data_IF_612076255723
#
_entry.id   IF_612076255723
#
_cell.length_a   1.000
_cell.length_b   1.000
_cell.length_c   1.000
_cell.angle_alpha   90.00
_cell.angle_beta   90.00
_cell.angle_gamma   90.00
#
_symmetry.space_group_name_H-M   'P 1'
#
loop_
_entity.id
_entity.type
_entity.pdbx_description
1 polymer ?
#
# COMPACT_ATOMS: atom_id res chain seq x y z
N UNK A 1 -6.55 -37.38 28.40
CA UNK A 1 -5.92 -37.07 27.19
C UNK A 1 -6.51 -35.95 26.33
N UNK A 2 -6.18 -34.37 26.97
CA UNK A 2 -6.90 -33.76 26.01
C UNK A 2 -5.82 -32.05 26.50
N UNK A 3 -4.37 -31.99 26.83
CA UNK A 3 -3.70 -30.94 27.16
C UNK A 3 -2.64 -30.57 25.32
N UNK A 4 -2.75 -31.48 24.51
CA UNK A 4 -2.21 -31.33 23.49
C UNK A 4 -2.19 -30.53 22.31
N UNK A 5 -3.81 -29.76 22.42
CA UNK A 5 -3.96 -29.06 21.32
C UNK A 5 -3.58 -27.66 22.18
N UNK A 6 -3.86 -27.27 22.98
CA UNK A 6 -3.89 -25.68 23.57
C UNK A 6 -2.39 -25.20 23.32
N UNK A 7 -1.00 -26.33 23.40
CA UNK A 7 0.25 -25.28 23.19
C UNK A 7 0.63 -25.06 22.11
N UNK A 8 -0.51 -25.48 20.98
CA UNK A 8 -0.14 -25.46 19.73
C UNK A 8 -0.52 -23.94 19.21
N UNK A 9 -1.53 -23.85 19.35
CA UNK A 9 -2.20 -22.39 19.56
C UNK A 9 -1.68 -21.24 19.97
N UNK A 10 -1.53 -21.45 21.23
CA UNK A 10 -0.16 -20.65 22.01
C UNK A 10 1.04 -20.22 21.27
N UNK A 11 1.90 -21.25 20.84
CA UNK A 11 3.34 -21.04 19.96
C UNK A 11 2.72 -20.60 18.72
N UNK A 12 1.78 -20.76 17.91
CA UNK A 12 1.10 -19.72 17.00
C UNK A 12 1.36 -18.73 16.98
N UNK A 13 0.21 -18.08 17.89
CA UNK A 13 -0.16 -16.81 18.35
C UNK A 13 0.96 -16.17 18.58
N UNK A 14 1.84 -16.68 19.78
CA UNK A 14 3.61 -16.18 20.32
C UNK A 14 4.71 -15.92 18.58
N UNK A 15 4.48 -16.73 17.94
CA UNK A 15 4.87 -16.32 16.36
C UNK A 15 4.16 -15.29 15.74
N UNK A 16 3.09 -15.30 15.96
CA UNK A 16 2.76 -14.05 14.75
C UNK A 16 2.93 -12.97 15.83
N UNK A 17 2.41 -12.96 16.80
CA UNK A 17 3.26 -11.47 17.46
C UNK A 17 4.50 -11.10 17.23
N UNK A 18 5.42 -12.05 17.17
CA UNK A 18 7.27 -11.60 16.85
C UNK A 18 6.98 -11.01 15.57
N UNK A 19 6.13 -12.01 14.15
CA UNK A 19 6.00 -11.52 13.04
C UNK A 19 5.80 -10.10 12.61
N UNK A 20 4.64 -9.74 13.61
CA UNK A 20 4.11 -8.43 13.64
C UNK A 20 4.78 -7.37 14.25
N UNK A 21 6.35 -7.82 15.52
CA UNK A 21 6.61 -6.84 15.94
C UNK A 21 7.81 -6.64 14.85
N UNK A 22 8.13 -7.93 14.32
CA UNK A 22 9.36 -7.77 12.49
C UNK A 22 8.76 -6.64 12.15
N UNK A 23 7.70 -6.93 11.05
CA UNK A 23 7.10 -6.04 10.26
C UNK A 23 6.85 -4.47 10.91
N UNK A 24 6.35 -4.34 12.25
CA UNK A 24 6.65 -2.66 12.64
C UNK A 24 7.94 -2.31 12.78
N UNK A 25 8.92 -3.24 12.52
CA UNK A 25 10.25 -2.93 13.54
C UNK A 25 10.87 -2.26 12.11
N UNK A 26 10.86 -3.69 10.93
CA UNK A 26 11.56 -3.10 9.46
C UNK A 26 10.75 -1.74 9.11
N UNK A 27 8.97 -1.82 9.29
CA UNK A 27 8.25 -0.91 8.45
C UNK A 27 8.77 0.85 9.46
N UNK A 28 9.74 0.40 10.73
CA UNK A 28 10.06 1.77 11.35
C UNK A 28 11.16 2.27 10.99
N UNK A 29 12.28 1.00 10.49
CA UNK A 29 13.63 1.05 9.67
C UNK A 29 13.96 1.32 8.52
N UNK A 30 12.51 1.28 7.63
CA UNK A 30 12.76 0.92 6.33
C UNK A 30 11.30 1.10 5.66
N UNK A 31 10.97 2.22 6.02
CA UNK A 31 9.58 3.55 5.38
C UNK A 31 9.99 3.53 3.57
N UNK A 32 11.18 3.00 3.40
CA UNK A 32 11.60 3.23 2.35
C UNK A 32 11.29 1.89 1.09
N UNK A 33 11.64 0.93 1.98
CA UNK A 33 10.94 -0.62 1.24
C UNK A 33 9.26 -0.54 0.62
N UNK A 34 8.56 -0.45 1.62
CA UNK A 34 7.75 -0.18 1.41
C UNK A 34 7.15 0.73 0.09
N UNK A 35 7.95 2.05 -0.15
CA UNK A 35 7.76 3.22 -1.15
C UNK A 35 8.10 2.38 -2.28
N UNK A 36 9.17 1.85 -2.19
CA UNK A 36 9.74 1.23 -3.47
C UNK A 36 8.76 0.13 -3.76
N UNK A 37 8.61 -0.90 -3.15
CA UNK A 37 7.44 -2.10 -3.88
C UNK A 37 5.86 -1.12 -3.98
N UNK A 38 5.16 -0.27 -3.58
CA UNK A 38 4.41 0.78 -4.15
C UNK A 38 4.77 1.80 -5.16
N UNK A 39 5.75 1.96 -5.97
CA UNK A 39 6.26 2.94 -6.77
C UNK A 39 6.60 1.43 -8.18
N UNK A 40 6.98 0.38 -7.67
CA UNK A 40 7.77 -0.76 -8.41
C UNK A 40 5.84 -1.30 -9.38
N UNK A 41 4.81 -1.29 -8.19
CA UNK A 41 3.39 -1.46 -8.17
C UNK A 41 3.02 -0.27 -9.44
N UNK A 42 3.10 0.67 -9.22
CA UNK A 42 2.86 1.79 -9.87
C UNK A 42 3.20 1.96 -11.60
N UNK A 43 4.41 1.45 -12.03
CA UNK A 43 5.52 1.91 -12.42
C UNK A 43 4.47 0.13 -12.97
N UNK A 44 3.93 -0.53 -13.15
CA UNK A 44 3.54 -1.85 -13.56
C UNK A 44 2.30 -1.70 -13.98
N UNK A 45 1.65 -0.48 -13.79
CA UNK A 45 0.21 -0.40 -13.87
C UNK A 45 0.49 0.72 -15.15
N UNK A 46 1.36 1.37 -15.01
CA UNK A 46 1.73 2.64 -15.91
C UNK A 46 2.11 1.31 -17.64
N UNK A 47 2.69 0.65 -17.28
CA UNK A 47 3.49 -0.24 -18.51
C UNK A 47 2.06 -0.49 -18.85
N UNK A 48 1.04 -0.97 -18.26
CA UNK A 48 0.12 -2.27 -18.64
C UNK A 48 -0.90 -0.75 -19.51
N UNK A 49 -1.23 0.18 -18.82
CA UNK A 49 -1.77 1.42 -19.27
C UNK A 49 -0.92 1.67 -20.93
N UNK A 50 -0.17 2.06 -21.00
CA UNK A 50 0.75 2.39 -22.32
C UNK A 50 0.41 1.09 -22.96
N UNK A 51 0.78 -0.16 -22.86
CA UNK A 51 0.30 -1.68 -23.51
C UNK A 51 -0.75 -1.91 -24.04
N UNK A 52 -2.10 -0.73 -23.29
CA UNK A 52 -3.02 -0.72 -23.98
C UNK A 52 -3.33 0.22 -24.65
N UNK A 53 -2.91 1.17 -24.50
CA UNK A 53 -3.09 2.63 -25.34
C UNK A 53 -2.82 2.58 -27.08
N UNK A 54 -1.37 1.79 -26.56
CA UNK A 54 -0.54 1.08 -28.24
C UNK A 54 -1.79 0.26 -29.00
N UNK A 55 -2.21 -0.68 -28.24
CA UNK A 55 -3.15 -1.82 -28.95
C UNK A 55 -4.94 -0.86 -29.10
N UNK A 56 -5.16 -0.18 -28.79
CA UNK A 56 -6.49 1.05 -28.57
C UNK A 56 -5.72 1.43 -30.34
N UNK A 57 -4.72 2.14 -30.15
CA UNK A 57 -3.97 2.85 -31.68
C UNK A 57 -3.59 1.98 -32.62
N UNK A 58 -3.33 1.05 -32.69
CA UNK A 58 -3.12 -0.22 -33.68
C UNK A 58 -4.47 -0.29 -34.60
N UNK A 59 -6.24 -0.13 -33.97
CA UNK A 59 -7.04 -0.22 -34.85
C UNK A 59 -7.93 -1.78 -34.26
N UNK A 60 -9.04 -1.93 -33.85
CA UNK A 60 -9.60 -3.08 -33.77
C UNK A 60 -10.14 -3.60 -35.52
N UNK A 61 -9.03 -4.68 -35.56
CA UNK A 61 -9.01 -5.26 -36.99
C UNK A 61 -10.68 -6.31 -36.91
N UNK A 62 -11.53 -5.86 -37.17
CA UNK A 62 -12.71 -7.07 -36.84
C UNK A 62 -12.37 -8.36 -37.11
N UNK A 63 -11.41 -9.03 -37.69
CA UNK A 63 -10.57 -10.49 -37.68
C UNK A 63 -10.18 -11.11 -36.23
N UNK A 64 -9.84 -9.77 -35.58
CA UNK A 64 -9.25 -10.24 -34.62
C UNK A 64 -9.75 -9.97 -32.99
N UNK A 65 -10.99 -9.93 -32.95
CA UNK A 65 -11.73 -9.12 -31.80
C UNK A 65 -12.46 -9.65 -31.04
N UNK A 66 -12.20 -11.19 -30.92
CA UNK A 66 -13.30 -11.96 -30.10
C UNK A 66 -12.80 -11.45 -28.41
N UNK A 67 -14.05 -11.80 -27.44
CA UNK A 67 -14.07 -10.42 -26.40
C UNK A 67 -13.34 -12.05 -25.25
N UNK A 68 -13.15 -13.15 -25.99
CA UNK A 68 -11.84 -13.64 -25.33
C UNK A 68 -10.78 -14.10 -25.63
N UNK A 69 -10.27 -13.40 -26.89
CA UNK A 69 -9.17 -12.94 -27.57
C UNK A 69 -8.10 -11.50 -26.20
N UNK A 70 -9.67 -10.71 -26.05
CA UNK A 70 -9.15 -9.35 -25.28
C UNK A 70 -8.85 -9.64 -23.67
N UNK A 71 -9.97 -10.82 -23.14
CA UNK A 71 -9.45 -10.82 -22.17
C UNK A 71 -8.06 -11.80 -22.04
N UNK A 72 -7.66 -13.08 -22.47
CA UNK A 72 -6.75 -13.70 -22.20
C UNK A 72 -5.27 -12.45 -23.01
N UNK A 73 -5.61 -11.70 -23.71
CA UNK A 73 -4.66 -10.50 -23.65
C UNK A 73 -4.15 -9.95 -22.73
N UNK A 74 -5.27 -8.99 -22.34
CA UNK A 74 -5.51 -8.67 -20.96
C UNK A 74 -4.83 -8.97 -19.58
N UNK A 75 -5.00 -10.31 -19.62
CA UNK A 75 -3.80 -11.36 -18.35
C UNK A 75 -2.57 -11.41 -19.00
N UNK A 76 -2.37 -11.49 -20.28
CA UNK A 76 -1.10 -11.50 -20.17
C UNK A 76 -0.07 -10.03 -20.37
N UNK A 77 -0.91 -9.04 -21.00
CA UNK A 77 -0.43 -7.36 -20.62
C UNK A 77 -0.26 -6.99 -19.42
N UNK A 78 -1.04 -7.99 -17.86
CA UNK A 78 -0.81 -7.91 -16.99
C UNK A 78 0.16 -8.38 -16.08
N UNK A 79 0.68 -9.74 -16.67
CA UNK A 79 1.49 -10.29 -16.20
C UNK A 79 3.32 -9.85 -17.02
N UNK A 80 3.21 -9.21 -18.15
CA UNK A 80 4.17 -8.80 -19.22
C UNK A 80 4.53 -7.11 -18.43
N UNK A 81 3.42 -6.59 -17.77
CA UNK A 81 3.59 -5.62 -16.90
C UNK A 81 4.26 -5.35 -15.79
N UNK A 82 3.68 -6.59 -15.08
CA UNK A 82 4.74 -6.99 -13.68
C UNK A 82 5.97 -7.58 -14.26
N UNK A 83 6.74 -7.97 -15.36
CA UNK A 83 7.65 -8.25 -15.31
C UNK A 83 8.91 -7.67 -16.04
N UNK A 84 8.20 -6.75 -16.62
CA UNK A 84 9.18 -5.28 -17.05
C UNK A 84 9.26 -4.72 -16.22
N UNK A 85 8.29 -4.47 -15.03
CA UNK A 85 8.36 -3.20 -13.63
C UNK A 85 9.39 -3.96 -12.97
N UNK A 86 9.98 -5.44 -12.92
CA UNK A 86 10.76 -5.85 -12.24
C UNK A 86 12.24 -5.99 -12.45
N UNK A 87 12.52 -5.78 -13.89
CA UNK A 87 13.31 -4.80 -14.67
C UNK A 87 13.49 -3.11 -14.20
N UNK A 88 12.18 -2.78 -14.15
CA UNK A 88 11.78 -1.09 -13.95
C UNK A 88 12.22 -0.56 -15.55
N UNK A 89 11.92 0.25 -16.32
CA UNK A 89 12.06 1.51 -16.61
C UNK A 89 12.50 2.95 -16.34
N UNK A 90 12.51 2.47 -15.00
CA UNK A 90 13.24 3.94 -13.87
C UNK A 90 12.16 4.37 -13.37
N UNK A 91 11.16 4.81 -13.44
CA UNK A 91 9.76 5.60 -13.06
C UNK A 91 9.85 5.13 -11.26
N UNK A 92 9.82 3.94 -11.01
CA UNK A 92 9.67 3.41 -9.93
C UNK A 92 10.73 4.46 -8.53
N UNK A 93 12.21 3.95 -9.38
CA UNK A 93 13.67 4.91 -8.73
C UNK A 93 13.28 6.74 -8.75
N UNK A 94 12.03 7.40 -9.89
CA UNK A 94 12.39 8.56 -9.58
C UNK A 94 11.35 9.50 -8.97
N UNK A 95 9.88 8.28 -8.77
CA UNK A 95 8.83 8.00 -7.80
C UNK A 95 9.30 8.25 -6.13
N UNK A 96 10.94 7.34 -5.93
CA UNK A 96 10.77 6.78 -4.63
C UNK A 96 12.19 8.10 -4.47
N UNK A 97 12.82 8.45 -5.25
CA UNK A 97 13.63 9.68 -5.31
C UNK A 97 12.99 10.88 -4.86
N UNK A 98 11.54 11.20 -5.56
CA UNK A 98 11.11 12.56 -5.29
C UNK A 98 10.09 12.27 -3.70
N UNK A 99 9.43 11.42 -3.68
CA UNK A 99 8.98 10.96 -2.05
C UNK A 99 10.08 10.59 -0.66
N UNK A 100 11.38 10.60 -1.36
CA UNK A 100 12.12 10.78 -0.30
C UNK A 100 12.72 12.30 -0.21
N UNK A 101 12.73 12.97 -0.67
CA UNK A 101 12.89 14.23 -1.24
C UNK A 101 12.01 15.15 -0.05
N UNK A 102 10.42 14.73 -0.84
CA UNK A 102 9.41 15.38 0.00
C UNK A 102 9.05 14.77 1.37
N UNK A 103 9.74 14.77 2.37
CA UNK A 103 9.21 14.81 3.87
C UNK A 103 7.38 14.73 3.74
N UNK A 104 6.69 13.63 3.07
CA UNK A 104 5.33 13.82 3.85
C UNK A 104 5.25 13.83 5.40
N UNK A 105 5.17 15.40 5.60
CA UNK A 105 4.69 15.54 7.05
C UNK A 105 3.28 15.15 6.79
N UNK A 106 3.43 13.68 7.04
CA UNK A 106 1.81 13.84 7.64
C UNK A 106 1.64 14.80 8.61
N UNK A 107 0.39 15.37 8.14
CA UNK A 107 -0.35 16.31 8.94
C UNK A 107 -0.94 15.44 10.17
N UNK A 108 -0.75 15.40 11.11
CA UNK A 108 -1.45 15.05 12.48
C UNK A 108 -2.43 15.59 12.23
N UNK A 109 -3.35 14.86 12.37
CA UNK A 109 -4.63 15.29 12.38
C UNK A 109 -5.00 17.08 12.94
N UNK A 110 -5.96 17.74 12.64
CA UNK A 110 -5.62 18.99 13.38
C UNK A 110 -6.18 18.41 14.93
N UNK A 111 -5.32 18.86 15.87
CA UNK A 111 -6.09 19.16 17.47
C UNK A 111 -6.58 20.49 17.59
N UNK A 112 -7.65 20.50 16.83
CA UNK A 112 -8.75 21.50 16.62
C UNK A 112 -9.46 21.20 17.69
N UNK A 113 -10.17 21.93 19.02
CA UNK A 113 -9.83 23.28 19.43
C UNK A 113 -9.87 22.64 21.02
N UNK A 114 -9.35 23.76 21.92
CA UNK A 114 -9.73 23.83 23.04
C UNK A 114 -10.71 25.10 22.85
N UNK A 115 -11.93 24.41 23.38
CA UNK A 115 -12.98 25.55 24.01
C UNK A 115 -12.66 25.53 25.57
N UNK A 116 -12.47 26.51 25.99
CA UNK A 116 -12.06 26.87 27.44
C UNK A 116 -13.51 27.66 27.85
N UNK A 117 -14.59 27.98 28.39
CA UNK A 117 -15.81 28.22 29.33
C UNK A 117 -16.14 27.85 30.25
N UNK A 118 -16.25 28.03 31.64
CA UNK A 118 -16.91 27.39 32.42
C UNK A 118 -16.37 26.95 33.71
N UNK A 119 -15.38 28.33 34.37
CA UNK A 119 -14.87 27.87 36.11
C UNK A 119 -16.37 28.74 36.50
N UNK A 120 -17.45 27.56 37.11
CA UNK A 120 -18.45 28.03 38.12
C UNK A 120 -17.22 27.16 39.50
N UNK A 121 -16.34 28.14 39.76
CA UNK A 121 -15.95 28.54 41.13
C UNK A 121 -16.80 29.43 41.94
N UNK A 122 -18.09 28.21 42.68
CA UNK A 122 -17.87 29.04 44.45
C UNK A 122 -18.99 27.85 45.27
N UNK A 123 -17.61 28.40 46.01
CA UNK A 123 -17.75 27.05 47.33
C UNK A 123 -19.05 26.96 48.06
N UNK A 124 -19.18 25.96 48.32
CA UNK A 124 -19.63 25.85 50.24
C UNK A 124 -19.38 26.49 50.81
N UNK A 125 -20.52 27.04 51.69
CA UNK A 125 -20.15 27.17 53.15
C UNK A 125 -21.27 27.69 53.88
N UNK A 126 -22.07 26.89 54.57
CA UNK A 126 -22.46 27.22 55.96
C UNK A 126 -23.25 28.76 56.23
N UNK A 127 -24.63 28.44 56.52
CA UNK A 127 -25.41 29.08 57.28
C UNK A 127 -27.13 29.10 57.15
#
# INVERSE_FOLDING_TARGET
MADGISNFSQARLAMDVQGLNQIKLENRRDGNEGLRQAAEEFEALFINMMLKSMREAVGDSELFDSHQQRTMMSMYDEQLSRHMATRGIGLADQMVQQLQQTPITATAAPSTMTQASGQESDQETEK
#
